data_IF_616092245938
#
_entry.id   IF_616092245938
#
_cell.length_a   1.000
_cell.length_b   1.000
_cell.length_c   1.000
_cell.angle_alpha   90.00
_cell.angle_beta   90.00
_cell.angle_gamma   90.00
#
_symmetry.space_group_name_H-M   'P 1'
#
loop_
_entity.id
_entity.type
_entity.pdbx_description
1 polymer ?
#
# COMPACT_ATOMS: atom_id res chain seq x y z
N UNK A 1 -7.92 -13.19 2.73
CA UNK A 1 -7.92 -11.73 2.69
C UNK A 1 -6.96 -12.09 3.68
N UNK A 2 -5.99 -10.83 3.28
CA UNK A 2 -4.40 -10.58 4.14
C UNK A 2 -3.89 -9.21 4.60
N UNK A 3 -3.47 -9.25 5.51
CA UNK A 3 -3.31 -7.71 6.41
C UNK A 3 -1.50 -7.47 6.12
N UNK A 4 -1.23 -6.73 6.08
CA UNK A 4 0.55 -6.90 5.93
C UNK A 4 1.13 -5.40 6.40
N UNK A 5 2.21 -6.09 7.58
CA UNK A 5 2.65 -4.28 8.00
C UNK A 5 3.81 -4.55 6.90
N UNK A 6 4.14 -3.22 6.31
CA UNK A 6 5.08 -3.22 5.04
C UNK A 6 6.39 -1.86 5.26
N UNK A 7 5.83 -1.14 6.67
CA UNK A 7 7.02 -0.47 7.02
C UNK A 7 7.47 0.16 6.16
N UNK A 8 7.27 0.89 5.12
CA UNK A 8 7.40 1.69 3.98
C UNK A 8 7.43 0.80 2.13
N UNK A 9 6.69 1.64 1.87
CA UNK A 9 6.19 0.62 0.43
C UNK A 9 6.94 1.14 -0.82
N UNK A 10 7.92 2.12 -0.68
CA UNK A 10 8.74 2.82 -1.59
C UNK A 10 9.75 1.79 -2.29
N UNK A 11 9.90 1.11 -1.41
CA UNK A 11 11.90 -0.07 -2.18
C UNK A 11 10.90 -1.05 -2.07
N UNK A 12 9.73 -1.03 -2.31
CA UNK A 12 9.21 -2.93 -2.66
C UNK A 12 9.12 -2.91 -3.73
N UNK A 13 9.56 -4.29 -4.77
CA UNK A 13 10.06 -4.92 -5.64
C UNK A 13 8.57 -5.69 -6.50
N UNK A 14 8.67 -6.20 -7.94
CA UNK A 14 7.79 -6.40 -8.39
C UNK A 14 7.24 -8.08 -8.02
N UNK A 15 8.75 -9.13 -7.10
CA UNK A 15 8.22 -9.79 -6.24
C UNK A 15 7.24 -10.26 -4.91
N UNK A 16 7.62 -9.32 -4.56
CA UNK A 16 6.83 -8.89 -3.29
C UNK A 16 5.21 -8.32 -3.83
N UNK A 17 4.90 -7.62 -5.09
CA UNK A 17 3.72 -7.96 -5.03
C UNK A 17 3.00 -8.82 -6.23
N UNK A 18 3.62 -9.64 -6.55
CA UNK A 18 3.28 -11.09 -7.32
C UNK A 18 2.95 -11.87 -5.91
N UNK A 19 3.50 -12.01 -5.60
CA UNK A 19 3.39 -12.76 -3.70
C UNK A 19 2.32 -12.21 -3.40
N UNK A 20 1.12 -11.34 -3.14
CA UNK A 20 0.44 -10.75 -2.80
C UNK A 20 -0.61 -11.01 -4.29
N UNK A 21 -0.68 -11.55 -5.20
CA UNK A 21 -1.76 -11.30 -6.32
C UNK A 21 -2.64 -12.81 -5.88
N UNK A 22 -2.62 -13.43 -4.79
CA UNK A 22 -3.52 -14.57 -4.40
C UNK A 22 -4.43 -14.64 -3.97
N UNK A 23 -4.84 -13.17 -3.02
CA UNK A 23 -5.81 -13.12 -2.04
C UNK A 23 -6.92 -12.52 -2.77
N UNK A 24 -8.37 -12.22 -2.57
CA UNK A 24 -9.22 -11.33 -2.89
C UNK A 24 -8.96 -9.89 -1.91
N UNK A 25 -8.52 -10.30 -1.19
CA UNK A 25 -8.23 -8.78 -0.32
C UNK A 25 -7.59 -8.11 -0.03
N UNK A 26 -6.84 -7.35 -0.16
CA UNK A 26 -4.70 -7.02 0.18
C UNK A 26 -5.41 -5.94 1.39
N UNK A 27 -4.88 -5.66 2.31
CA UNK A 27 -4.36 -4.72 3.26
C UNK A 27 -3.10 -4.48 3.66
N UNK A 28 -2.34 -3.20 3.18
CA UNK A 28 -1.14 -2.68 3.85
C UNK A 28 -1.07 -1.63 4.53
N UNK A 29 -0.08 -1.91 5.65
CA UNK A 29 -0.05 -0.63 6.71
C UNK A 29 0.84 -0.56 7.46
N UNK A 30 1.23 0.87 7.96
CA UNK A 30 2.69 1.32 7.90
C UNK A 30 3.20 1.63 6.73
N UNK A 31 2.16 2.19 5.58
CA UNK A 31 2.74 2.51 4.37
C UNK A 31 4.18 3.76 4.08
N UNK A 32 3.92 4.49 5.01
CA UNK A 32 4.34 5.60 5.06
C UNK A 32 4.24 6.47 3.67
N UNK A 33 3.20 6.14 2.71
CA UNK A 33 2.82 6.99 1.62
C UNK A 33 2.09 8.20 1.78
N UNK A 34 2.93 9.39 1.73
CA UNK A 34 2.02 10.54 1.49
C UNK A 34 1.60 10.89 0.42
N UNK A 35 0.97 11.77 -0.50
CA UNK A 35 0.69 12.26 -1.98
C UNK A 35 1.20 11.86 -2.97
N UNK A 36 2.79 12.56 -2.31
CA UNK A 36 3.94 12.45 -3.69
C UNK A 36 4.75 11.14 -3.82
N UNK A 37 4.57 10.44 -2.39
CA UNK A 37 4.92 8.51 -2.95
C UNK A 37 3.49 7.83 -3.25
N UNK A 38 2.31 8.49 -3.13
CA UNK A 38 1.07 7.38 -3.87
C UNK A 38 1.29 7.37 -5.25
N UNK A 39 1.69 8.66 -6.35
CA UNK A 39 1.56 9.29 -6.98
C UNK A 39 2.79 8.15 -8.02
N UNK A 40 3.63 8.46 -7.07
CA UNK A 40 5.36 7.13 -7.66
C UNK A 40 4.28 5.42 -7.60
N UNK A 41 3.63 5.13 -6.88
CA UNK A 41 3.53 3.99 -6.49
C UNK A 41 2.30 3.13 -6.86
N UNK A 42 1.35 4.05 -7.49
CA UNK A 42 0.15 3.92 -7.56
C UNK A 42 0.29 2.87 -9.67
N UNK A 43 1.10 3.51 -9.98
CA UNK A 43 1.37 2.55 -11.02
C UNK A 43 2.30 1.26 -11.08
N UNK A 44 2.91 1.04 -9.63
CA UNK A 44 3.69 -0.50 -9.77
C UNK A 44 2.68 -1.45 -9.15
N UNK A 45 1.35 -1.01 -8.45
CA UNK A 45 0.40 -1.84 -7.64
C UNK A 45 -0.38 -2.75 -8.54
N UNK A 46 -0.22 -3.73 -8.46
CA UNK A 46 -1.19 -5.44 -9.27
C UNK A 46 -2.20 -4.69 -9.81
N UNK A 47 -1.90 -4.85 -11.13
CA UNK A 47 -3.60 -4.77 -11.98
C UNK A 47 -4.62 -5.89 -11.40
N UNK A 48 -5.75 -5.72 -11.83
CA UNK A 48 -6.92 -6.46 -11.41
C UNK A 48 -7.61 -5.82 -10.03
N UNK A 49 -6.82 -5.38 -9.67
CA UNK A 49 -7.24 -4.54 -8.28
C UNK A 49 -7.80 -3.13 -8.36
N UNK A 50 -9.00 -3.16 -7.24
CA UNK A 50 -9.25 -1.80 -7.09
C UNK A 50 -8.88 -1.59 -6.08
N UNK A 51 -8.33 -0.18 -5.40
CA UNK A 51 -6.98 0.28 -4.71
C UNK A 51 -7.13 1.57 -3.94
N UNK A 52 -7.55 1.50 -3.08
CA UNK A 52 -7.92 2.70 -2.22
C UNK A 52 -7.08 2.77 -1.24
N UNK A 53 -6.65 4.35 -1.08
CA UNK A 53 -5.42 4.62 -0.19
C UNK A 53 -5.97 5.86 1.27
N UNK A 54 -5.71 5.25 2.00
CA UNK A 54 -5.20 6.37 2.98
C UNK A 54 -4.11 6.38 3.43
N UNK A 55 -3.58 8.03 3.44
CA UNK A 55 -2.25 8.66 3.16
C UNK A 55 -2.05 8.94 4.76
N UNK A 56 -0.44 9.17 4.93
CA UNK A 56 0.41 8.70 6.13
C UNK A 56 0.14 10.25 6.48
N UNK A 57 -0.08 10.27 7.83
CA UNK A 57 -0.38 11.83 8.75
C UNK A 57 0.93 12.01 8.86
N UNK A 58 1.64 13.16 9.44
CA UNK A 58 2.77 13.35 10.05
C UNK A 58 2.10 13.71 11.92
N UNK A 59 2.42 12.97 12.54
CA UNK A 59 2.24 13.16 14.29
C UNK A 59 3.12 14.93 14.38
N UNK A 60 2.83 14.88 15.66
CA UNK A 60 3.88 15.99 16.09
C UNK A 60 5.00 16.59 16.69
N UNK A 61 5.62 14.81 16.24
CA UNK A 61 7.23 14.45 16.50
C UNK A 61 7.23 14.29 14.81
N UNK A 62 6.57 14.77 13.89
CA UNK A 62 6.90 14.65 12.46
C UNK A 62 7.23 13.36 11.67
N UNK A 63 7.35 11.72 12.77
CA UNK A 63 6.54 11.36 11.89
C UNK A 63 5.71 10.73 11.38
N UNK A 64 5.60 10.30 10.07
CA UNK A 64 4.57 9.69 9.19
C UNK A 64 4.12 8.20 9.94
N UNK A 65 2.59 8.35 10.13
CA UNK A 65 1.61 7.35 11.07
C UNK A 65 0.38 7.59 9.88
N UNK A 66 -0.22 6.09 10.37
CA UNK A 66 -1.99 5.98 9.38
C UNK A 66 -1.94 5.45 8.58
N UNK A 67 -0.99 5.36 7.38
CA UNK A 67 -0.56 4.88 5.79
C UNK A 67 -1.24 3.80 6.02
N UNK A 68 -2.58 3.69 5.58
CA UNK A 68 -2.62 2.34 4.65
C UNK A 68 -3.46 2.09 3.01
N UNK A 69 -3.08 0.86 2.71
CA UNK A 69 -3.96 0.89 1.20
C UNK A 69 -4.10 -0.17 0.98
N UNK A 70 -5.29 -0.49 0.59
CA UNK A 70 -6.24 -1.54 0.35
C UNK A 70 -6.71 -2.06 -1.07
N UNK A 71 -6.32 -3.07 -1.56
CA UNK A 71 -6.54 -3.93 -2.96
C UNK A 71 -7.54 -4.72 -3.17
N UNK A 72 -8.47 -4.59 -3.78
CA UNK A 72 -9.79 -5.62 -3.52
C UNK A 72 -9.80 -5.79 -5.61
N UNK A 73 -9.79 -7.48 -5.01
CA UNK A 73 -9.51 -8.31 -6.72
C UNK A 73 -11.19 -7.61 -7.07
N UNK A 74 -10.62 -7.80 -8.83
CA UNK A 74 -11.98 -7.12 -9.32
C UNK A 74 -12.35 -8.53 -9.88
N UNK A 75 -12.84 -9.09 -9.98
CA UNK A 75 -14.44 -10.06 -10.09
C UNK A 75 -13.71 -10.34 -11.65
#
# INVERSE_FOLDING_TARGET
>A
MVFRNVAGLENKDKDFWEGLKKEDVLVMVETWIGEKGWERIRGRLPKGYEWRVQMAKKNKKGRAIGGMIMGIKKG
#
